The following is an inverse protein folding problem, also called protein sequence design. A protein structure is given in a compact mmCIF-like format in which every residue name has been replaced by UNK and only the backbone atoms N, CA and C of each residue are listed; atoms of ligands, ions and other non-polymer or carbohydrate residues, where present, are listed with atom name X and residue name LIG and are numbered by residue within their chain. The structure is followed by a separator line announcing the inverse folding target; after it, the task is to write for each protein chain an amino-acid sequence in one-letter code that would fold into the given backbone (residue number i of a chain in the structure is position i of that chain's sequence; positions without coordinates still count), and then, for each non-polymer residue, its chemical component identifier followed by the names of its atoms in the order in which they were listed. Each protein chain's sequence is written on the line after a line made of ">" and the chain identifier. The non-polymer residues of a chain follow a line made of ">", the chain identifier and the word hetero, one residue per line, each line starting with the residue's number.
data_IF_337650478323
#
_entry.id   IF_337650478323
#
_cell.length_a   1.000
_cell.length_b   1.000
_cell.length_c   1.000
_cell.angle_alpha   90.00
_cell.angle_beta   90.00
_cell.angle_gamma   90.00
#
_symmetry.space_group_name_H-M   'P 1'
#
loop_
_entity.id
_entity.type
_entity.pdbx_description
1 polymer ?
#
# COMPACT_ATOMS: atom_id res chain seq x y z
N UNK A 1 20.06 -21.01 16.75
CA UNK A 1 19.01 -19.91 16.97
C UNK A 1 18.97 -18.79 16.18
N UNK A 2 20.34 -18.66 16.04
CA UNK A 2 20.85 -17.22 14.99
C UNK A 2 19.94 -17.51 14.26
N UNK A 3 19.95 -18.38 13.33
CA UNK A 3 19.73 -18.92 11.91
C UNK A 3 18.46 -19.05 11.65
N UNK A 4 17.94 -19.37 12.40
CA UNK A 4 16.29 -20.16 12.43
C UNK A 4 15.49 -18.38 12.47
N UNK A 5 16.27 -17.24 13.44
CA UNK A 5 15.45 -16.17 13.04
C UNK A 5 15.77 -15.50 11.98
N UNK A 6 16.84 -15.69 11.25
CA UNK A 6 17.18 -15.36 10.22
C UNK A 6 16.29 -16.14 8.74
N UNK A 7 16.17 -17.06 9.18
CA UNK A 7 14.82 -18.41 8.38
C UNK A 7 13.16 -17.11 8.54
N UNK A 8 13.00 -17.06 9.65
CA UNK A 8 11.45 -16.51 10.31
C UNK A 8 11.36 -15.37 9.58
N UNK A 9 12.44 -14.48 9.60
CA UNK A 9 12.59 -12.90 9.01
C UNK A 9 12.29 -12.78 7.35
N UNK A 10 13.12 -13.85 6.92
CA UNK A 10 13.13 -14.27 5.63
C UNK A 10 11.65 -14.42 5.19
N UNK A 11 10.94 -15.81 5.88
CA UNK A 11 10.01 -16.04 5.27
C UNK A 11 8.79 -14.62 5.85
N UNK A 12 9.00 -14.23 6.56
CA UNK A 12 8.22 -13.42 6.99
C UNK A 12 8.18 -12.33 5.72
N UNK A 13 8.86 -11.71 5.41
CA UNK A 13 9.34 -11.02 3.77
C UNK A 13 8.67 -11.12 3.07
N UNK A 14 9.74 -12.75 2.80
CA UNK A 14 8.45 -13.14 1.39
C UNK A 14 7.07 -13.29 1.67
N UNK A 15 6.69 -13.75 2.97
CA UNK A 15 5.00 -14.08 3.04
C UNK A 15 4.41 -12.47 2.87
N UNK A 16 4.90 -11.30 3.87
CA UNK A 16 4.48 -9.81 3.44
C UNK A 16 4.40 -9.49 1.30
N UNK A 17 5.83 -9.81 0.92
CA UNK A 17 5.74 -9.74 -0.57
C UNK A 17 4.59 -10.03 -1.32
N UNK A 18 4.09 -11.61 -0.78
CA UNK A 18 3.39 -12.40 -1.72
C UNK A 18 1.80 -11.83 -1.23
N UNK A 19 2.16 -11.21 -0.01
CA UNK A 19 0.32 -10.37 0.37
C UNK A 19 0.54 -9.28 -0.23
N UNK A 20 1.52 -8.54 -0.08
CA UNK A 20 2.00 -7.55 -1.01
C UNK A 20 1.37 -7.31 -2.37
N UNK A 21 1.57 -8.25 -2.98
CA UNK A 21 1.20 -8.54 -4.81
C UNK A 21 -0.21 -8.68 -4.78
N UNK A 22 -0.62 -9.59 -3.35
CA UNK A 22 -2.49 -9.85 -3.36
C UNK A 22 -2.64 -8.45 -2.82
N UNK A 23 -2.20 -7.18 -2.15
CA UNK A 23 -2.34 -6.29 -1.73
C UNK A 23 -3.25 -5.07 -2.87
N UNK A 24 -1.45 -4.93 -4.00
CA UNK A 24 -2.35 -4.42 -4.91
C UNK A 24 -3.65 -4.22 -5.36
N UNK A 25 -4.43 -5.17 -5.11
CA UNK A 25 -5.62 -5.19 -5.24
C UNK A 25 -6.67 -4.88 -4.50
N UNK A 26 -5.78 -4.55 -3.31
CA UNK A 26 -6.77 -4.27 -1.95
C UNK A 26 -6.36 -3.06 -0.97
N UNK A 27 -5.92 -1.73 -1.43
CA UNK A 27 -4.98 -0.78 -0.41
C UNK A 27 -5.71 -0.64 0.80
N UNK A 28 -5.64 -1.71 2.05
CA UNK A 28 -5.56 -1.66 3.31
C UNK A 28 -5.15 -0.39 3.73
N UNK A 29 -6.03 0.45 4.30
CA UNK A 29 -5.95 1.69 5.16
C UNK A 29 -4.36 1.51 5.28
N UNK A 30 -3.43 2.51 5.50
CA UNK A 30 -2.50 3.05 5.80
C UNK A 30 -2.02 2.53 7.31
N UNK A 31 -3.24 3.08 8.06
CA UNK A 31 -3.74 3.05 9.49
C UNK A 31 -3.70 1.16 10.04
N UNK A 32 -4.73 0.66 9.01
CA UNK A 32 -4.36 -0.81 10.19
C UNK A 32 -3.32 -1.38 9.57
N UNK A 33 -2.28 -1.46 8.11
CA UNK A 33 -1.58 -1.65 8.14
C UNK A 33 -0.40 -1.07 8.90
N UNK A 34 -0.27 -0.01 9.12
CA UNK A 34 1.11 0.46 10.05
C UNK A 34 0.58 -0.09 11.75
N UNK A 35 -0.69 -0.54 12.49
CA UNK A 35 -1.14 -1.26 13.54
C UNK A 35 -0.35 -2.33 13.63
N UNK A 36 -0.66 -3.22 12.47
CA UNK A 36 -0.31 -4.83 12.55
C UNK A 36 1.15 -4.38 12.14
N UNK A 37 1.87 -3.62 11.22
CA UNK A 37 3.27 -3.45 11.22
C UNK A 37 3.68 -3.10 12.23
N UNK A 38 3.48 -2.24 13.38
CA UNK A 38 3.82 -1.75 14.49
C UNK A 38 4.03 -2.67 15.21
N UNK A 39 2.89 -3.91 15.60
CA UNK A 39 2.37 -5.27 16.46
C UNK A 39 3.77 -5.87 16.20
N UNK A 40 3.86 -6.60 15.10
CA UNK A 40 4.91 -7.09 14.51
C UNK A 40 5.88 -6.95 14.84
N UNK A 41 6.61 -5.62 14.86
CA UNK A 41 7.70 -5.17 15.20
C UNK A 41 8.11 -4.89 16.94
N UNK A 42 6.74 -4.64 17.67
CA UNK A 42 7.17 -4.58 19.06
C UNK A 42 7.62 -6.13 19.16
N UNK A 43 6.45 -7.44 18.72
CA UNK A 43 6.91 -8.81 19.12
C UNK A 43 8.35 -9.23 18.52
N UNK A 44 8.77 -8.71 17.38
CA UNK A 44 10.23 -8.84 16.92
C UNK A 44 11.13 -8.44 17.81
N UNK A 45 11.22 -7.14 18.36
CA UNK A 45 11.77 -6.00 19.68
C UNK A 45 11.95 -7.23 20.88
N UNK A 46 10.47 -8.10 21.64
CA UNK A 46 10.94 -8.90 22.75
C UNK A 46 11.48 -10.18 22.26
N UNK A 47 11.34 -10.62 21.11
CA UNK A 47 12.19 -12.04 20.79
C UNK A 47 13.46 -11.36 21.05
N UNK A 48 13.51 -10.61 20.45
CA UNK A 48 15.66 -10.03 20.54
C UNK A 48 16.17 -9.84 21.62
N UNK A 49 15.13 -9.21 22.38
CA UNK A 49 15.16 -8.75 23.93
C UNK A 49 15.44 -10.11 24.61
N UNK A 50 15.05 -10.73 24.60
CA UNK A 50 15.30 -12.22 25.03
C UNK A 50 16.18 -13.60 24.43
N UNK A 51 16.41 -13.28 23.38
CA UNK A 51 17.24 -14.26 22.63
C UNK A 51 18.59 -13.53 21.76
N UNK A 52 18.53 -12.40 21.75
CA UNK A 52 20.03 -11.74 21.02
C UNK A 52 19.88 -10.45 21.32
N UNK A 53 20.12 -9.73 22.45
CA UNK A 53 19.90 -8.31 22.96
C UNK A 53 20.76 -7.92 22.54
N UNK A 54 21.81 -7.81 21.62
CA UNK A 54 22.97 -6.91 20.96
C UNK A 54 22.45 -5.74 20.12
N UNK A 55 22.99 -4.28 20.41
CA UNK A 55 22.74 -3.51 19.59
C UNK A 55 22.06 -3.59 18.52
N UNK A 56 23.20 -4.21 17.68
CA UNK A 56 23.43 -4.75 16.28
C UNK A 56 21.76 -5.51 15.48
N UNK A 57 21.73 -6.08 16.84
CA UNK A 57 20.43 -7.30 16.39
C UNK A 57 19.19 -5.95 16.40
N UNK A 58 19.23 -4.83 17.35
CA UNK A 58 17.97 -3.91 17.29
C UNK A 58 18.06 -3.00 16.07
N UNK A 59 19.25 -3.06 15.62
CA UNK A 59 19.47 -1.77 14.98
C UNK A 59 18.93 -2.17 13.82
N UNK A 60 18.97 -3.62 12.67
CA UNK A 60 18.73 -4.02 11.96
C UNK A 60 17.27 -4.89 11.75
N UNK A 61 16.21 -5.01 13.29
CA UNK A 61 14.71 -5.14 12.88
C UNK A 61 14.46 -3.53 13.04
N UNK A 62 14.95 -2.25 13.50
CA UNK A 62 14.13 -1.21 13.18
C UNK A 62 14.66 -1.16 12.19
N UNK A 63 15.67 -0.82 10.76
CA UNK A 63 15.64 -0.61 9.55
C UNK A 63 15.09 -1.51 8.96
N UNK A 64 14.40 -2.68 8.60
CA UNK A 64 13.69 -3.44 8.14
C UNK A 64 12.71 -2.87 8.27
N UNK A 65 12.25 -2.68 9.71
CA UNK A 65 10.18 -2.07 10.09
C UNK A 65 10.58 -1.07 9.17
N UNK A 66 11.05 0.19 9.20
CA UNK A 66 11.01 1.31 8.83
C UNK A 66 11.30 1.14 6.93
N UNK A 67 12.07 0.34 6.58
CA UNK A 67 12.09 0.23 5.05
C UNK A 67 10.44 -1.01 4.51
N UNK A 68 9.85 -1.17 5.71
CA UNK A 68 8.81 -2.12 5.45
C UNK A 68 7.56 -0.78 4.93
N UNK A 69 7.71 0.09 6.19
CA UNK A 69 6.55 1.17 6.23
C UNK A 69 7.14 2.07 5.31
N UNK A 70 7.75 2.40 4.57
CA UNK A 70 7.96 3.17 3.81
C UNK A 70 7.40 2.42 2.29
N UNK A 71 6.98 1.23 1.80
CA UNK A 71 7.19 0.57 1.16
C UNK A 71 5.37 0.31 0.64
N UNK A 72 4.70 1.00 1.61
CA UNK A 72 3.32 0.98 1.94
C UNK A 72 2.96 1.92 0.30
N UNK A 73 2.30 1.45 -0.23
CA UNK A 73 1.25 2.48 -0.97
C UNK A 73 -0.13 2.97 -0.47
N UNK A 74 -0.05 4.27 -0.55
CA UNK A 74 -1.05 4.34 0.66
C UNK A 74 -2.63 4.92 -0.62
N UNK A 75 -2.38 4.92 -1.95
CA UNK A 75 -3.19 5.14 -2.52
C UNK A 75 -3.29 4.07 -3.73
N UNK A 76 -4.46 3.34 -4.48
CA UNK A 76 -4.41 2.61 -5.12
C UNK A 76 -5.47 1.99 -5.69
N UNK A 77 -6.06 1.29 -6.80
CA UNK A 77 -6.91 0.74 -7.14
C UNK A 77 -7.57 -0.43 -6.44
N UNK A 78 -8.86 -0.74 -6.43
CA UNK A 78 -9.36 -2.15 -5.90
C UNK A 78 -10.18 -2.34 -6.20
N UNK A 79 -10.96 -3.80 -6.06
CA UNK A 79 -11.94 -4.60 -6.77
C UNK A 79 -12.89 -4.06 -6.72
N UNK A 80 -13.66 -2.89 -5.64
CA UNK A 80 -14.62 -2.48 -5.77
C UNK A 80 -15.13 -0.43 -6.25
N UNK A 81 -13.52 -0.18 -5.96
CA UNK A 81 -13.76 1.10 -6.56
C UNK A 81 -11.94 1.78 -6.17
N UNK A 82 -12.02 2.49 -5.28
CA UNK A 82 -10.27 3.23 -4.94
C UNK A 82 -10.16 3.71 -3.78
N UNK A 83 -9.42 3.71 -3.24
CA UNK A 83 -8.54 4.67 -1.92
C UNK A 83 -7.75 6.02 -2.63
N UNK A 84 -8.52 6.74 -1.95
CA UNK A 84 -7.50 8.36 -2.56
C UNK A 84 -7.10 9.13 -0.95
N UNK A 85 -5.80 9.51 -0.76
CA UNK A 85 -5.79 10.44 0.61
C UNK A 85 -6.86 11.74 -0.05
N UNK A 86 -7.03 12.12 1.09
CA UNK A 86 -7.73 13.08 1.13
C UNK A 86 -7.36 14.51 2.05
N UNK A 87 -6.29 15.10 1.96
CA UNK A 87 -5.60 16.39 2.36
C UNK A 87 -4.51 15.70 3.18
N UNK A 88 -4.74 14.94 3.99
CA UNK A 88 -3.67 14.58 4.58
C UNK A 88 -3.31 13.15 4.41
N UNK A 89 -2.01 12.83 4.91
CA UNK A 89 -1.57 11.59 4.27
C UNK A 89 -2.11 10.27 5.19
N UNK A 90 -2.90 10.92 6.65
CA UNK A 90 -3.39 10.06 7.43
C UNK A 90 -4.79 9.83 7.03
N UNK A 91 -5.52 10.53 6.09
CA UNK A 91 -7.09 10.67 5.95
C UNK A 91 -7.11 9.71 4.54
N UNK A 92 -7.26 8.50 4.70
CA UNK A 92 -7.75 7.67 3.15
C UNK A 92 -9.06 7.75 2.91
N UNK A 93 -9.74 7.93 2.13
CA UNK A 93 -11.22 7.83 1.49
C UNK A 93 -11.33 6.76 0.80
N UNK A 94 -12.23 5.80 0.85
CA UNK A 94 -12.81 4.64 -0.13
C UNK A 94 -13.43 5.38 -0.97
N UNK A 95 -13.69 5.31 -2.21
CA UNK A 95 -14.78 5.91 -3.09
C UNK A 95 -14.82 4.62 -3.99
N UNK A 96 -16.04 3.99 -4.14
CA UNK A 96 -16.58 3.15 -4.36
C UNK A 96 -16.23 3.70 -6.06
N UNK A 97 -16.68 2.90 -7.68
CA UNK A 97 -16.92 2.56 -8.32
C UNK A 97 -18.69 3.76 -9.08
N UNK A 98 -19.47 3.62 -8.24
CA UNK A 98 -20.51 4.11 -8.53
C UNK A 98 -20.92 5.77 -8.11
N UNK A 99 -19.60 5.93 -7.35
CA UNK A 99 -19.30 7.47 -7.04
C UNK A 99 -18.78 8.48 -7.92
N UNK A 100 -18.07 7.66 -8.78
CA UNK A 100 -17.16 8.18 -9.48
C UNK A 100 -17.84 9.05 -11.10
N UNK A 101 -17.93 10.28 -11.03
CA UNK A 101 -18.43 11.00 -12.01
C UNK A 101 -17.57 11.08 -13.34
N UNK A 102 -16.36 11.13 -13.36
CA UNK A 102 -15.51 11.72 -14.56
C UNK A 102 -14.32 10.70 -13.70
N UNK A 103 -13.64 10.87 -14.57
CA UNK A 103 -11.92 10.74 -14.52
C UNK A 103 -11.07 11.18 -16.01
N UNK A 104 -10.17 11.56 -15.72
CA UNK A 104 -8.99 11.82 -16.50
C UNK A 104 -7.65 11.17 -16.70
N UNK A 105 -7.08 10.95 -18.07
CA UNK A 105 -5.39 10.71 -17.66
C UNK A 105 -4.66 11.92 -18.51
N UNK A 106 -3.69 12.49 -17.30
CA UNK A 106 -2.90 13.32 -17.65
C UNK A 106 -1.49 12.58 -17.37
N UNK A 107 -0.73 12.20 -19.15
CA UNK A 107 0.70 12.17 -19.36
C UNK A 107 1.86 12.83 -18.51
N UNK A 108 2.50 12.30 -17.82
CA UNK A 108 3.38 13.44 -17.43
C UNK A 108 4.52 12.72 -18.16
N UNK A 109 6.34 13.47 -18.23
CA UNK A 109 7.20 13.13 -18.68
C UNK A 109 7.40 11.28 -18.13
N UNK A 110 7.24 11.38 -16.68
CA UNK A 110 7.78 10.46 -16.06
C UNK A 110 7.05 9.15 -15.31
N UNK A 111 5.37 9.62 -15.20
CA UNK A 111 4.78 9.09 -15.13
C UNK A 111 3.08 9.58 -15.22
N UNK A 112 2.21 8.61 -14.59
CA UNK A 112 0.98 8.66 -15.29
C UNK A 112 0.03 9.61 -13.72
N UNK A 113 -0.93 10.80 -13.89
CA UNK A 113 -2.03 10.85 -13.46
C UNK A 113 -3.20 10.60 -13.66
N UNK A 114 -3.89 9.78 -12.86
CA UNK A 114 -5.31 9.27 -12.73
C UNK A 114 -5.42 10.21 -11.89
N UNK A 115 -6.50 11.39 -12.79
CA UNK A 115 -7.45 12.47 -11.70
C UNK A 115 -8.97 12.10 -11.92
N UNK A 116 -9.51 11.95 -10.97
CA UNK A 116 -11.04 11.16 -10.79
C UNK A 116 -11.86 12.30 -9.94
N UNK A 117 -13.40 12.64 -10.62
CA UNK A 117 -13.91 13.65 -10.14
C UNK A 117 -15.09 12.48 -9.33
N UNK A 118 -15.21 12.46 -7.88
CA UNK A 118 -16.20 11.91 -6.71
C UNK A 118 -16.38 13.21 -5.78
N UNK A 119 -17.70 12.86 -5.18
CA UNK A 119 -18.39 13.62 -3.98
C UNK A 119 -17.84 15.40 -4.16
N UNK A 120 -18.33 15.80 -5.73
CA UNK A 120 -17.62 17.19 -6.01
C UNK A 120 -16.46 17.60 -5.71
N UNK A 121 -15.56 16.75 -5.80
CA UNK A 121 -13.76 16.56 -5.62
C UNK A 121 -13.41 16.26 -6.09
N UNK A 122 -12.02 16.84 -7.12
CA UNK A 122 -10.71 15.97 -7.34
C UNK A 122 -9.58 15.25 -6.98
N UNK A 123 -9.84 14.02 -6.99
CA UNK A 123 -8.52 13.17 -6.49
C UNK A 123 -7.49 12.81 -7.62
N UNK A 124 -6.19 13.08 -7.45
CA UNK A 124 -5.49 12.74 -8.16
C UNK A 124 -4.29 11.60 -7.88
N UNK A 125 -4.33 10.67 -8.63
CA UNK A 125 -3.17 9.21 -8.03
C UNK A 125 -2.14 9.53 -9.21
N UNK A 126 -1.44 9.14 -8.47
CA UNK A 126 0.61 8.76 -9.46
C UNK A 126 0.58 7.38 -9.42
N UNK A 127 0.66 7.64 -10.64
CA UNK A 127 1.24 5.70 -11.70
C UNK A 127 2.74 5.74 -12.43
N UNK A 128 2.96 4.79 -12.43
CA UNK A 128 4.27 4.25 -13.32
C UNK A 128 3.42 4.18 -14.89
N UNK A 129 4.15 4.97 -15.81
CA UNK A 129 3.97 4.14 -17.26
C UNK A 129 3.56 2.91 -17.51
N UNK A 130 4.29 2.13 -17.02
CA UNK A 130 3.87 0.66 -16.89
C UNK A 130 2.60 0.14 -16.21
N UNK A 131 2.36 0.85 -15.36
CA UNK A 131 0.54 0.90 -15.09
C UNK A 131 -0.16 0.88 -15.42
N UNK A 132 -0.21 1.56 -16.80
CA UNK A 132 -1.52 2.31 -18.07
C UNK A 132 -2.15 1.18 -18.14
N UNK A 133 -2.36 0.11 -18.84
CA UNK A 133 -3.27 -0.97 -18.82
C UNK A 133 -3.62 -0.83 -17.48
N UNK A 134 -3.21 -1.05 -16.19
CA UNK A 134 -4.48 -1.62 -14.91
C UNK A 134 -5.04 -0.48 -15.11
N UNK A 135 -4.83 0.97 -15.24
CA UNK A 135 -5.56 2.43 -15.65
C UNK A 135 -7.09 2.07 -16.15
N UNK A 136 -6.60 1.63 -17.81
CA UNK A 136 -7.47 1.06 -18.90
C UNK A 136 -8.68 0.35 -18.27
N UNK A 137 -8.23 -0.96 -17.73
CA UNK A 137 -9.03 -1.83 -17.04
C UNK A 137 -9.48 -1.74 -15.86
N UNK A 138 -9.59 -0.37 -15.33
CA UNK A 138 -9.61 -0.10 -13.88
C UNK A 138 -11.15 1.08 -14.53
N UNK A 139 -10.79 1.93 -15.65
CA UNK A 139 -12.04 2.98 -16.79
C UNK A 139 -12.98 2.06 -17.21
N UNK A 140 -12.45 0.58 -18.15
CA UNK A 140 -13.72 0.08 -18.24
C UNK A 140 -14.67 -0.54 -17.51
N UNK A 141 -13.95 -0.75 -15.99
CA UNK A 141 -15.31 -1.27 -15.38
C UNK A 141 -16.01 -0.02 -14.54
N UNK A 142 -15.66 1.26 -15.01
CA UNK A 142 -16.50 2.45 -14.24
C UNK A 142 -17.62 2.53 -15.51
N UNK A 143 -17.18 2.37 -16.40
CA UNK A 143 -18.04 2.64 -17.63
C UNK A 143 -19.18 2.09 -17.74
N UNK A 144 -18.84 0.28 -17.19
CA UNK A 144 -19.35 -1.13 -17.41
C UNK A 144 -20.98 -0.62 -16.31
N UNK A 145 -20.74 0.31 -15.42
CA UNK A 145 -21.49 0.80 -14.44
C UNK A 145 -22.23 1.68 -14.49
N UNK A 146 -21.91 2.46 -15.54
CA UNK A 146 -22.83 3.74 -16.02
C UNK A 146 -23.73 3.42 -17.30
N UNK A 147 -23.78 1.78 -17.41
CA UNK A 147 -24.00 1.31 -18.64
C UNK A 147 -25.76 0.84 -18.27
#
# INVERSE_FOLDING_TARGET
>A
MKYIIICLLIFGIIYLMKIRKKIELLAFSRYIFSIISLGLFLILLLIIYKYSPTFIDFLIVSLISILFQLNIKLQGLSSGGLYVIKGSPFLSQFIEYRDIKNFEIIDKKSYLILRIRAYGTYFDLNFKKDELEKIKNFMSKVKDLES
#
